data_IF_116337615869
#
_entry.id   IF_116337615869
#
_cell.length_a   1.000
_cell.length_b   1.000
_cell.length_c   1.000
_cell.angle_alpha   90.00
_cell.angle_beta   90.00
_cell.angle_gamma   90.00
#
_symmetry.space_group_name_H-M   'P 1'
#
loop_
_entity.id
_entity.type
_entity.pdbx_description
1 polymer ?
#
# COMPACT_ATOMS: atom_id res chain seq x y z
N UNK A 1 -78.00 -15.18 -71.21
CA UNK A 1 -76.47 -14.86 -71.29
C UNK A 1 -76.15 -14.69 -69.68
N UNK A 2 -75.44 -15.64 -69.47
CA UNK A 2 -74.81 -16.06 -68.02
C UNK A 2 -74.37 -14.69 -67.39
N UNK A 3 -75.05 -14.20 -66.18
CA UNK A 3 -74.14 -13.50 -65.47
C UNK A 3 -72.71 -14.31 -64.51
N UNK A 4 -71.68 -14.16 -65.11
CA UNK A 4 -70.44 -14.20 -63.91
C UNK A 4 -70.30 -13.57 -62.85
N UNK A 5 -70.63 -14.58 -61.67
CA UNK A 5 -70.18 -13.53 -60.33
C UNK A 5 -68.37 -13.82 -60.44
N UNK A 6 -68.06 -12.04 -60.16
CA UNK A 6 -66.52 -12.37 -60.36
C UNK A 6 -66.04 -12.69 -58.41
N UNK A 7 -64.98 -14.08 -58.38
CA UNK A 7 -64.80 -13.85 -56.74
C UNK A 7 -63.66 -12.56 -56.59
N UNK A 8 -64.05 -12.26 -55.14
CA UNK A 8 -62.98 -10.86 -54.71
C UNK A 8 -61.93 -11.48 -54.81
N UNK A 9 -61.52 -9.95 -55.44
CA UNK A 9 -59.60 -10.36 -55.64
C UNK A 9 -58.97 -10.12 -54.03
N UNK A 10 -58.25 -11.03 -53.57
CA UNK A 10 -57.44 -10.86 -52.36
C UNK A 10 -56.00 -9.81 -52.70
N UNK A 11 -56.57 -8.74 -52.74
CA UNK A 11 -55.90 -7.53 -52.68
C UNK A 11 -54.72 -7.41 -51.04
N UNK A 12 -53.76 -8.43 -51.58
CA UNK A 12 -52.46 -8.22 -50.47
C UNK A 12 -52.10 -7.15 -49.98
N UNK A 13 -52.45 -6.38 -49.54
CA UNK A 13 -51.75 -5.17 -48.85
C UNK A 13 -50.19 -5.16 -48.79
N UNK A 14 -50.08 -4.08 -49.63
CA UNK A 14 -48.26 -3.82 -49.94
C UNK A 14 -47.78 -3.52 -48.73
N UNK A 15 -46.63 -4.66 -48.18
CA UNK A 15 -45.63 -4.25 -46.97
C UNK A 15 -45.16 -2.97 -47.17
N UNK A 16 -45.25 -1.83 -46.91
CA UNK A 16 -43.99 -0.50 -46.99
C UNK A 16 -43.11 -1.04 -45.79
N UNK A 17 -42.30 -1.03 -46.79
CA UNK A 17 -40.90 -1.12 -45.30
C UNK A 17 -40.82 0.00 -44.78
N UNK A 18 -40.60 0.20 -43.08
CA UNK A 18 -40.87 1.55 -42.69
C UNK A 18 -39.46 2.05 -42.53
N UNK A 19 -38.93 3.06 -43.97
CA UNK A 19 -37.70 2.85 -44.13
C UNK A 19 -37.13 4.13 -42.59
N UNK A 20 -38.04 4.80 -42.00
CA UNK A 20 -37.62 5.72 -40.70
C UNK A 20 -37.29 4.79 -39.25
N UNK A 21 -37.93 4.30 -39.06
CA UNK A 21 -37.98 3.41 -38.35
C UNK A 21 -36.29 2.73 -38.26
N UNK A 22 -36.54 1.87 -39.28
CA UNK A 22 -35.12 1.60 -40.04
C UNK A 22 -34.23 1.97 -39.55
N UNK A 23 -34.07 3.58 -40.17
CA UNK A 23 -33.16 4.25 -40.06
C UNK A 23 -32.26 4.79 -38.66
N UNK A 24 -33.81 4.98 -37.76
CA UNK A 24 -33.60 5.20 -36.59
C UNK A 24 -32.82 4.27 -35.27
N UNK A 25 -33.49 2.78 -35.97
CA UNK A 25 -32.72 1.87 -35.32
C UNK A 25 -30.92 2.11 -35.70
N UNK A 26 -30.69 1.63 -37.02
CA UNK A 26 -29.61 1.94 -37.56
C UNK A 26 -28.66 3.20 -36.80
N UNK A 27 -29.07 4.04 -36.47
CA UNK A 27 -28.54 5.50 -35.83
C UNK A 27 -28.20 4.92 -34.70
N UNK A 28 -29.41 4.45 -33.62
CA UNK A 28 -29.03 3.57 -32.35
C UNK A 28 -28.01 2.50 -32.10
N UNK A 29 -28.01 2.03 -32.90
CA UNK A 29 -27.10 0.93 -33.31
C UNK A 29 -25.70 1.78 -33.73
N UNK A 30 -25.22 2.36 -34.34
CA UNK A 30 -23.91 3.23 -34.70
C UNK A 30 -24.01 3.84 -33.14
N UNK A 31 -24.69 4.85 -32.44
CA UNK A 31 -24.23 5.51 -31.28
C UNK A 31 -23.98 4.65 -30.14
N UNK A 32 -24.34 2.98 -30.02
CA UNK A 32 -23.78 2.24 -28.72
C UNK A 32 -22.73 1.32 -29.29
N UNK A 33 -22.29 1.41 -30.66
CA UNK A 33 -21.34 1.15 -30.98
C UNK A 33 -20.19 1.97 -31.09
N UNK A 34 -19.89 3.02 -30.87
CA UNK A 34 -19.69 3.98 -30.72
C UNK A 34 -19.10 4.49 -29.05
N UNK A 35 -19.96 4.21 -28.53
CA UNK A 35 -19.88 4.52 -27.04
C UNK A 35 -18.79 2.80 -26.62
N UNK A 36 -19.56 1.99 -27.17
CA UNK A 36 -18.20 0.76 -26.62
C UNK A 36 -16.83 0.78 -26.89
N UNK A 37 -16.73 1.42 -28.66
CA UNK A 37 -15.15 1.53 -28.68
C UNK A 37 -14.40 2.80 -27.62
N UNK A 38 -15.22 3.49 -27.51
CA UNK A 38 -14.95 4.54 -26.53
C UNK A 38 -14.50 4.28 -25.33
N UNK A 39 -15.28 3.27 -24.67
CA UNK A 39 -15.19 2.19 -23.41
C UNK A 39 -13.75 1.68 -23.48
N UNK A 40 -13.88 0.26 -24.63
CA UNK A 40 -12.76 -0.42 -24.85
C UNK A 40 -11.78 0.49 -24.50
N UNK A 41 -11.08 1.67 -25.49
CA UNK A 41 -9.65 2.58 -25.51
C UNK A 41 -9.71 2.89 -24.58
N UNK A 42 -10.73 3.46 -23.70
CA UNK A 42 -10.41 3.65 -22.13
C UNK A 42 -9.70 2.63 -21.28
N UNK A 43 -10.57 1.38 -21.56
CA UNK A 43 -9.87 -0.26 -20.98
C UNK A 43 -8.61 -0.23 -21.11
N UNK A 44 -8.00 -0.15 -22.35
CA UNK A 44 -6.76 -0.49 -23.17
C UNK A 44 -5.51 0.44 -22.32
N UNK A 45 -5.90 1.64 -22.44
CA UNK A 45 -5.14 2.97 -21.98
C UNK A 45 -4.81 2.37 -20.37
N UNK A 46 -6.18 2.80 -19.85
CA UNK A 46 -5.99 2.08 -18.28
C UNK A 46 -4.95 0.48 -18.02
N UNK A 47 -4.97 -0.30 -18.91
CA UNK A 47 -4.39 -1.19 -18.72
C UNK A 47 -2.73 -1.22 -18.73
N UNK A 48 -2.49 -0.23 -19.97
CA UNK A 48 -0.99 0.01 -20.38
C UNK A 48 -0.67 0.76 -18.82
N UNK A 49 -1.62 1.65 -18.35
CA UNK A 49 -1.20 2.51 -17.32
C UNK A 49 -0.64 1.76 -15.79
N UNK A 50 -1.34 0.27 -16.02
CA UNK A 50 -1.14 -0.70 -14.96
C UNK A 50 0.22 -1.49 -14.98
N UNK A 51 0.27 -2.13 -16.64
CA UNK A 51 1.59 -2.79 -16.60
C UNK A 51 2.71 -1.71 -16.60
N UNK A 52 2.54 -0.59 -17.09
CA UNK A 52 4.33 0.26 -16.78
C UNK A 52 4.21 0.29 -15.32
N UNK A 53 3.07 0.43 -14.61
CA UNK A 53 3.05 0.56 -13.10
C UNK A 53 3.32 -0.84 -12.35
N UNK A 54 3.09 -1.87 -12.90
CA UNK A 54 3.90 -3.31 -12.77
C UNK A 54 5.27 -3.37 -12.51
N UNK A 55 5.31 -3.23 -14.17
CA UNK A 55 6.70 -3.31 -14.33
C UNK A 55 7.67 -1.91 -13.48
N UNK A 56 7.33 -1.06 -13.18
CA UNK A 56 7.94 0.40 -12.18
C UNK A 56 8.13 -0.87 -11.21
N UNK A 57 6.81 -1.18 -9.96
CA UNK A 57 7.17 -1.95 -9.11
C UNK A 57 7.89 -3.38 -9.25
N UNK A 58 8.50 -3.79 -10.21
CA UNK A 58 9.04 -4.93 -10.85
C UNK A 58 10.79 -4.62 -10.60
N UNK A 59 10.85 -3.62 -11.42
CA UNK A 59 12.33 -2.86 -11.20
C UNK A 59 12.61 -2.51 -9.86
N UNK A 60 11.92 -1.44 -9.05
CA UNK A 60 12.32 -1.08 -7.77
C UNK A 60 12.71 -2.58 -7.16
N UNK A 61 11.44 -3.64 -7.26
CA UNK A 61 12.09 -5.11 -5.95
C UNK A 61 13.54 -5.47 -6.78
N UNK A 62 13.65 -5.38 -7.87
CA UNK A 62 14.70 -6.26 -8.31
C UNK A 62 15.39 -5.01 -7.73
N UNK A 63 15.92 -3.93 -7.93
CA UNK A 63 17.30 -2.94 -7.23
C UNK A 63 17.26 -3.46 -6.08
N UNK A 64 15.66 -3.17 -5.21
CA UNK A 64 15.77 -3.81 -3.96
C UNK A 64 16.49 -5.17 -3.03
N UNK A 65 16.64 -6.09 -4.02
CA UNK A 65 16.87 -7.24 -4.00
C UNK A 65 18.36 -7.43 -4.41
N UNK A 66 19.09 -6.94 -5.34
CA UNK A 66 20.49 -6.39 -5.39
C UNK A 66 21.40 -6.18 -4.57
N UNK A 67 21.31 -5.69 -3.16
CA UNK A 67 21.93 -5.98 -2.00
C UNK A 67 21.77 -6.47 -1.46
N UNK A 68 20.79 -7.19 -1.46
CA UNK A 68 20.26 -8.68 -0.89
C UNK A 68 21.10 -10.22 -0.84
N UNK A 69 21.96 -9.91 -2.42
CA UNK A 69 22.55 -11.42 -2.73
C UNK A 69 24.08 -11.26 -2.18
N UNK A 70 24.50 -10.46 -1.73
CA UNK A 70 25.94 -10.91 -0.69
C UNK A 70 25.21 -10.82 0.74
N UNK A 71 25.02 -11.86 1.36
CA UNK A 71 24.83 -12.45 2.52
C UNK A 71 24.88 -13.99 2.17
N UNK A 72 25.66 -14.06 1.63
CA UNK A 72 25.78 -15.81 2.33
C UNK A 72 25.68 -15.90 3.64
N UNK A 73 24.56 -17.04 3.78
CA UNK A 73 25.11 -17.39 5.71
C UNK A 73 26.41 -17.43 5.96
N UNK A 74 27.59 -16.66 6.04
CA UNK A 74 29.32 -17.12 6.84
C UNK A 74 28.49 -18.34 7.62
N UNK A 75 29.46 -19.26 7.68
CA UNK A 75 29.05 -20.48 8.54
C UNK A 75 29.60 -20.18 9.81
N UNK A 76 29.01 -19.22 9.95
CA UNK A 76 29.30 -18.74 11.51
C UNK A 76 28.11 -19.79 12.34
N UNK A 77 28.29 -21.10 12.83
CA UNK A 77 27.51 -21.80 13.84
C UNK A 77 26.50 -21.27 14.45
N UNK A 78 25.23 -22.47 14.14
CA UNK A 78 23.81 -21.27 14.24
C UNK A 78 24.02 -21.74 15.95
N UNK A 79 24.63 -20.29 16.56
CA UNK A 79 24.39 -20.27 18.17
C UNK A 79 23.16 -20.99 18.47
N UNK A 80 22.99 -21.85 19.24
CA UNK A 80 21.59 -22.14 19.39
C UNK A 80 21.05 -21.31 20.86
N UNK A 81 19.97 -20.70 20.60
CA UNK A 81 19.57 -19.17 21.41
C UNK A 81 19.80 -17.38 20.67
N UNK A 82 20.64 -18.03 19.40
CA UNK A 82 20.57 -16.64 18.94
C UNK A 82 19.35 -16.11 18.01
N UNK A 83 19.16 -15.01 18.21
CA UNK A 83 17.98 -14.35 17.35
C UNK A 83 18.66 -14.03 16.19
N UNK A 84 17.64 -14.70 14.87
CA UNK A 84 18.08 -14.04 13.71
C UNK A 84 18.30 -12.43 12.96
N UNK A 85 19.00 -12.42 12.61
CA UNK A 85 19.79 -11.06 11.96
C UNK A 85 18.29 -9.91 12.06
N UNK A 86 17.03 -10.35 11.70
CA UNK A 86 16.07 -9.54 11.37
C UNK A 86 15.41 -9.47 12.55
N UNK A 87 15.52 -10.39 13.58
CA UNK A 87 14.65 -10.00 14.93
C UNK A 87 15.38 -9.22 15.48
N UNK A 88 16.90 -9.18 15.45
CA UNK A 88 18.03 -8.46 16.34
C UNK A 88 17.71 -7.23 15.89
N UNK A 89 17.80 -6.47 14.70
CA UNK A 89 17.72 -5.28 14.25
C UNK A 89 16.35 -5.02 14.52
N UNK A 90 15.15 -5.60 14.97
CA UNK A 90 14.31 -4.81 15.70
C UNK A 90 14.02 -4.89 17.19
N UNK A 91 14.65 -6.00 17.68
CA UNK A 91 15.00 -5.53 19.32
C UNK A 91 16.13 -4.22 19.67
N UNK A 92 16.80 -4.40 18.48
CA UNK A 92 18.11 -3.11 18.94
C UNK A 92 17.06 -1.39 18.72
N UNK A 93 16.49 -1.61 17.26
CA UNK A 93 15.77 -0.58 17.70
C UNK A 93 14.75 -0.17 18.06
N UNK A 94 13.68 -1.46 18.52
CA UNK A 94 13.22 -0.70 19.69
C UNK A 94 13.89 -0.17 21.13
N UNK A 95 14.88 -1.26 21.29
CA UNK A 95 15.73 -0.72 22.74
C UNK A 95 16.35 0.68 22.45
N UNK A 96 16.64 0.77 21.22
CA UNK A 96 17.49 2.55 21.17
C UNK A 96 16.36 3.41 21.46
N UNK A 97 14.76 3.02 20.71
CA UNK A 97 13.84 4.07 20.96
C UNK A 97 13.40 4.50 22.36
N UNK A 98 13.40 2.85 23.34
CA UNK A 98 13.30 3.32 24.79
C UNK A 98 13.50 3.91 25.26
N UNK A 99 15.27 4.19 25.13
CA UNK A 99 16.27 4.63 25.89
C UNK A 99 16.30 6.31 25.13
N UNK A 100 15.51 6.77 24.12
CA UNK A 100 15.38 7.79 23.45
C UNK A 100 14.77 8.71 24.40
N UNK A 101 13.40 8.07 24.67
CA UNK A 101 12.09 8.45 25.50
C UNK A 101 12.07 8.34 26.74
N UNK A 102 13.18 7.57 27.41
CA UNK A 102 13.78 8.08 28.79
C UNK A 102 14.88 9.03 29.06
N UNK A 103 15.50 9.70 27.53
CA UNK A 103 16.49 10.40 27.93
C UNK A 103 15.56 11.92 27.69
N UNK A 104 14.88 12.00 27.22
CA UNK A 104 13.99 13.23 27.05
C UNK A 104 13.05 13.44 27.82
N UNK A 105 12.59 12.16 29.15
CA UNK A 105 12.06 12.71 30.27
C UNK A 105 12.80 12.94 31.04
N UNK A 106 13.65 12.43 31.23
CA UNK A 106 14.91 12.54 32.74
C UNK A 106 16.18 13.53 31.97
N UNK A 107 16.14 14.22 32.58
CA UNK A 107 17.68 15.41 32.65
C UNK A 107 18.34 14.80 33.31
N UNK A 108 19.65 14.10 33.15
CA UNK A 108 20.29 13.28 34.50
C UNK A 108 21.14 14.91 34.63
N UNK A 109 21.15 15.81 35.36
CA UNK A 109 21.25 16.85 36.01
C UNK A 109 22.73 16.21 36.92
N UNK A 110 23.83 16.65 36.64
CA UNK A 110 24.71 16.14 37.25
C UNK A 110 25.08 17.11 38.82
N UNK A 111 23.74 18.33 38.47
CA UNK A 111 23.43 19.13 39.67
C UNK A 111 22.82 18.35 40.84
N UNK A 112 23.52 17.67 42.08
CA UNK A 112 22.84 16.83 42.81
C UNK A 112 22.08 18.00 44.12
N UNK A 113 21.00 17.64 43.57
CA UNK A 113 19.50 18.29 44.25
C UNK A 113 19.72 17.89 46.02
N UNK A 114 19.04 18.56 47.02
CA UNK A 114 18.24 18.27 48.12
C UNK A 114 19.32 17.39 49.20
N UNK A 115 18.75 16.13 48.93
CA UNK A 115 19.40 14.67 49.88
C UNK A 115 20.79 14.85 49.71
N UNK A 116 21.44 15.26 48.54
CA UNK A 116 22.42 14.56 47.67
C UNK A 116 23.31 15.94 48.13
N UNK A 117 23.16 17.58 48.32
CA UNK A 117 23.77 17.93 48.91
C UNK A 117 24.11 18.10 50.53
N UNK A 118 23.25 18.17 51.37
CA UNK A 118 23.01 17.32 52.41
C UNK A 118 24.28 16.22 52.95
N UNK A 119 24.04 15.19 51.95
CA UNK A 119 25.31 13.76 51.96
C UNK A 119 26.44 14.46 51.85
N UNK A 120 26.78 15.27 51.17
CA UNK A 120 28.02 16.15 50.65
C UNK A 120 28.88 16.71 51.76
N UNK A 121 28.17 17.59 52.50
CA UNK A 121 28.62 18.19 53.87
C UNK A 121 28.59 17.36 54.92
N UNK A 122 28.20 16.13 54.79
CA UNK A 122 28.12 15.12 56.17
C UNK A 122 29.61 14.87 56.29
N UNK A 123 30.04 14.77 57.63
CA UNK A 123 31.90 14.19 57.87
C UNK A 123 31.68 13.10 57.37
N UNK A 124 33.20 12.25 57.15
CA UNK A 124 33.09 10.78 56.52
C UNK A 124 34.10 10.52 57.05
N UNK A 125 34.63 9.00 57.45
CA UNK A 125 35.59 8.60 57.58
C UNK A 125 36.12 7.23 56.80
N UNK A 126 37.04 6.75 55.81
CA UNK A 126 37.25 6.49 55.08
C UNK A 126 36.38 5.97 53.80
N UNK A 127 35.57 6.95 53.71
CA UNK A 127 34.34 6.92 52.86
C UNK A 127 32.74 6.43 53.46
N UNK A 128 32.97 6.32 54.81
CA UNK A 128 31.67 6.37 55.45
C UNK A 128 30.99 7.23 56.19
N UNK A 129 29.59 7.67 56.52
CA UNK A 129 29.80 8.95 57.05
C UNK A 129 29.69 8.78 58.70
N UNK A 130 30.43 9.48 59.49
CA UNK A 130 30.53 9.83 60.76
C UNK A 130 29.74 10.52 61.68
N UNK A 131 29.28 10.60 62.39
CA UNK A 131 29.27 11.49 63.73
C UNK A 131 29.93 12.19 64.44
N UNK A 132 29.25 13.48 64.12
CA UNK A 132 30.71 15.08 64.35
C UNK A 132 30.99 14.62 65.81
N UNK A 133 32.01 14.20 66.03
CA UNK A 133 32.85 14.11 67.36
C UNK A 133 32.79 15.68 68.07
N UNK A 134 32.08 16.44 68.94
CA UNK A 134 32.21 17.46 69.32
C UNK A 134 32.90 17.65 70.67
#
# INVERSE_FOLDING_TARGET
>A
MIQLMGLPEVVRSEETVDVQGMTHLILREREKRLNLIKEIIFQKQKNHQLEEFVEQLAKSVKFSQEPAKIHEPSKVSQQIGAYSSHIRSIKIKKYKMKLKKRRSHVIISREFKGRSISSKLKPRLKGKFAKKTS
#
